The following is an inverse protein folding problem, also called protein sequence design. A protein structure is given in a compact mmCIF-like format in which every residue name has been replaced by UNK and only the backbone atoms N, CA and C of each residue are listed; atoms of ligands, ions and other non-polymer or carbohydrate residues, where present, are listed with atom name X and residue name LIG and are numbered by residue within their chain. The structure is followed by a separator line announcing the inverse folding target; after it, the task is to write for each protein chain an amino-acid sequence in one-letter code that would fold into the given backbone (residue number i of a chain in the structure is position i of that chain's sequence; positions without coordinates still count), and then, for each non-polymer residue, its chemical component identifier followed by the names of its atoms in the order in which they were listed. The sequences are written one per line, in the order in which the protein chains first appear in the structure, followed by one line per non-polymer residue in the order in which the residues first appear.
data_IF_783480292433
#
_entry.id   IF_783480292433
#
_cell.length_a   1.000
_cell.length_b   1.000
_cell.length_c   1.000
_cell.angle_alpha   90.00
_cell.angle_beta   90.00
_cell.angle_gamma   90.00
#
_symmetry.space_group_name_H-M   'P 1'
#
loop_
_entity.id
_entity.type
_entity.pdbx_description
1 polymer ?
#
# COMPACT_ATOMS: atom_id res chain seq x y z
N UNK A 1 -6.50 -25.51 -1.99
CA UNK A 1 -5.63 -25.00 -1.46
C UNK A 1 -5.74 -23.56 -0.64
N UNK A 2 -6.42 -22.83 -1.50
CA UNK A 2 -6.68 -21.77 -0.50
C UNK A 2 -7.41 -21.91 0.49
N UNK A 3 -8.45 -22.74 0.29
CA UNK A 3 -9.73 -23.22 2.19
C UNK A 3 -8.68 -23.75 3.27
N UNK A 4 -7.74 -24.88 2.49
CA UNK A 4 -6.93 -25.09 3.84
C UNK A 4 -6.15 -23.78 4.05
N UNK A 5 -5.67 -23.04 3.72
CA UNK A 5 -4.88 -22.33 3.92
C UNK A 5 -5.38 -21.33 4.86
N UNK A 6 -6.64 -20.78 4.82
CA UNK A 6 -8.07 -20.62 5.43
C UNK A 6 -8.15 -21.10 6.78
N UNK A 7 -8.68 -22.26 6.58
CA UNK A 7 -8.30 -23.31 7.55
C UNK A 7 -7.00 -22.60 8.77
N UNK A 8 -6.43 -23.72 8.04
CA UNK A 8 -4.84 -23.72 9.02
C UNK A 8 -4.68 -22.38 9.82
N UNK A 9 -5.02 -21.05 8.78
CA UNK A 9 -4.65 -19.57 9.84
C UNK A 9 -5.40 -19.39 11.13
N UNK A 10 -6.58 -20.23 11.20
CA UNK A 10 -7.69 -20.15 12.63
C UNK A 10 -6.25 -21.08 13.66
N UNK A 11 -5.62 -21.52 13.37
CA UNK A 11 -4.68 -22.63 14.63
C UNK A 11 -3.78 -21.61 14.86
N UNK A 12 -3.81 -20.05 14.63
CA UNK A 12 -3.40 -19.11 15.32
C UNK A 12 -4.15 -18.71 16.73
N UNK A 13 -5.23 -18.52 17.11
CA UNK A 13 -5.57 -18.49 17.58
C UNK A 13 -5.03 -19.55 18.90
N UNK A 14 -5.41 -20.94 18.32
CA UNK A 14 -4.52 -21.83 19.64
C UNK A 14 -3.43 -21.22 19.89
N UNK A 15 -2.12 -20.83 19.11
CA UNK A 15 -1.29 -20.59 19.77
C UNK A 15 -1.19 -19.05 21.10
N UNK A 16 -1.64 -18.17 20.65
CA UNK A 16 -2.37 -17.15 21.36
C UNK A 16 -2.63 -17.47 22.69
N UNK A 17 -3.91 -18.09 22.74
CA UNK A 17 -4.38 -18.87 23.91
C UNK A 17 -3.51 -19.56 24.65
N UNK A 18 -2.49 -20.49 24.58
CA UNK A 18 -1.34 -21.02 24.82
C UNK A 18 -0.01 -20.03 25.10
N UNK A 19 -0.39 -19.09 24.69
CA UNK A 19 0.72 -17.60 25.46
C UNK A 19 0.69 -17.16 26.65
N UNK A 20 -1.15 -17.03 25.80
CA UNK A 20 -2.00 -16.03 27.08
C UNK A 20 -1.95 -16.50 28.40
N UNK A 21 -2.17 -18.27 28.51
CA UNK A 21 -2.22 -18.61 29.63
C UNK A 21 -0.80 -19.34 30.17
N UNK A 22 0.26 -19.31 29.61
CA UNK A 22 1.49 -19.86 30.18
C UNK A 22 2.11 -19.03 30.67
N UNK A 23 2.31 -18.33 31.73
CA UNK A 23 3.70 -17.24 32.00
C UNK A 23 4.98 -17.43 31.60
N UNK A 24 5.48 -18.34 31.27
CA UNK A 24 6.87 -18.58 30.99
C UNK A 24 6.87 -18.21 29.26
N UNK A 25 5.66 -17.86 28.58
CA UNK A 25 5.63 -17.97 27.26
C UNK A 25 5.25 -16.17 26.70
N UNK A 26 5.21 -15.22 28.11
CA UNK A 26 5.21 -13.72 27.93
C UNK A 26 6.39 -12.63 28.62
N UNK A 27 7.80 -13.79 28.66
CA UNK A 27 8.48 -12.98 28.74
C UNK A 27 9.13 -12.24 27.32
N UNK A 28 9.57 -11.11 27.06
CA UNK A 28 9.76 -10.61 26.07
C UNK A 28 10.69 -11.22 24.84
N UNK A 29 12.06 -11.59 25.39
CA UNK A 29 12.43 -12.18 24.53
C UNK A 29 11.85 -13.76 23.55
N UNK A 30 11.40 -14.18 24.73
CA UNK A 30 10.14 -15.85 24.25
C UNK A 30 9.14 -15.33 23.53
N UNK A 31 8.79 -13.77 23.54
CA UNK A 31 7.35 -13.92 22.86
C UNK A 31 8.08 -13.85 21.48
N UNK A 32 9.49 -12.79 21.31
CA UNK A 32 10.06 -13.55 19.86
C UNK A 32 10.50 -14.38 19.34
N UNK A 33 11.23 -15.33 20.60
CA UNK A 33 11.49 -16.70 20.03
C UNK A 33 10.46 -17.50 19.53
N UNK A 34 9.61 -17.21 20.25
CA UNK A 34 7.90 -18.15 19.91
C UNK A 34 7.42 -17.50 18.50
N UNK A 35 7.54 -16.19 17.99
CA UNK A 35 6.99 -15.75 17.21
C UNK A 35 7.54 -16.39 15.87
N UNK A 36 9.41 -16.09 15.75
CA UNK A 36 10.12 -16.75 15.01
C UNK A 36 9.93 -18.34 14.42
N UNK A 37 9.67 -18.95 15.84
CA UNK A 37 9.78 -20.30 15.71
C UNK A 37 8.13 -20.98 15.08
N UNK A 38 7.30 -20.55 15.57
CA UNK A 38 5.90 -20.08 14.70
C UNK A 38 5.69 -20.21 13.46
N UNK A 39 6.46 -18.58 13.02
CA UNK A 39 6.73 -18.63 11.41
C UNK A 39 7.45 -19.59 10.74
N UNK A 40 8.35 -20.16 11.50
CA UNK A 40 9.32 -21.57 10.69
C UNK A 40 8.48 -22.62 10.48
N UNK A 41 7.59 -23.08 11.56
CA UNK A 41 6.75 -24.13 11.50
C UNK A 41 6.31 -24.37 10.47
N UNK A 42 5.27 -22.91 10.40
CA UNK A 42 4.07 -22.63 9.59
C UNK A 42 4.52 -22.40 7.63
N UNK A 43 6.01 -22.10 7.95
CA UNK A 43 6.58 -22.23 6.41
C UNK A 43 6.89 -23.90 5.73
N UNK A 44 7.34 -24.74 6.87
CA UNK A 44 7.73 -25.81 6.77
C UNK A 44 6.22 -26.67 6.88
N UNK A 45 5.63 -26.57 7.25
CA UNK A 45 4.08 -27.36 7.10
C UNK A 45 3.71 -27.05 5.75
N UNK A 46 4.18 -25.79 5.12
CA UNK A 46 3.06 -25.60 3.99
C UNK A 46 4.05 -26.23 3.07
N UNK A 47 5.50 -26.11 3.16
CA UNK A 47 6.61 -26.55 1.92
C UNK A 47 6.58 -28.52 2.21
N UNK A 48 6.08 -29.03 3.73
CA UNK A 48 6.08 -30.97 3.03
C UNK A 48 4.71 -30.71 2.62
N UNK A 49 3.69 -30.31 2.80
CA UNK A 49 2.25 -30.77 2.36
C UNK A 49 2.15 -30.29 0.68
N UNK A 50 3.08 -29.48 0.11
CA UNK A 50 2.99 -29.27 -0.96
C UNK A 50 4.51 -29.68 -2.11
N UNK A 51 5.28 -30.60 -1.22
CA UNK A 51 6.23 -31.45 -2.05
C UNK A 51 5.74 -32.48 -2.97
N UNK A 52 4.60 -32.82 -3.04
CA UNK A 52 4.31 -33.86 -3.77
C UNK A 52 3.71 -33.06 -4.84
N UNK A 53 3.30 -31.61 -5.19
CA UNK A 53 2.83 -30.71 -6.22
C UNK A 53 3.44 -29.56 -5.74
N UNK A 54 4.35 -29.26 -6.11
CA UNK A 54 4.90 -28.02 -5.70
C UNK A 54 4.28 -26.69 -6.30
N UNK A 55 3.81 -25.40 -5.68
CA UNK A 55 3.64 -24.49 -6.13
C UNK A 55 4.57 -23.84 -7.40
N UNK A 56 4.52 -23.37 -8.45
CA UNK A 56 4.95 -22.54 -9.50
C UNK A 56 5.76 -21.28 -8.90
N UNK A 57 5.14 -20.79 -8.11
CA UNK A 57 5.47 -19.63 -7.71
C UNK A 57 6.05 -19.63 -6.02
N UNK A 58 7.32 -19.28 -5.60
CA UNK A 58 8.02 -19.53 -4.31
C UNK A 58 6.99 -18.03 -3.49
N UNK A 59 6.72 -17.06 -4.17
CA UNK A 59 5.49 -16.09 -3.13
C UNK A 59 4.82 -16.48 -2.90
N UNK A 60 4.07 -17.88 -3.39
CA UNK A 60 2.58 -18.85 -2.76
C UNK A 60 3.22 -19.00 -0.68
N UNK A 61 4.41 -19.53 -0.66
CA UNK A 61 5.04 -19.70 0.68
C UNK A 61 4.69 -18.36 1.50
N UNK A 62 4.90 -17.13 0.93
CA UNK A 62 5.40 -15.84 1.48
C UNK A 62 3.58 -15.76 1.80
N UNK A 63 2.71 -15.70 1.20
CA UNK A 63 1.57 -15.40 1.34
C UNK A 63 0.69 -16.18 1.84
N UNK A 64 1.01 -17.80 2.12
CA UNK A 64 0.46 -18.81 3.13
C UNK A 64 0.98 -18.29 4.29
N UNK A 65 1.99 -18.11 4.73
CA UNK A 65 2.68 -17.53 6.13
C UNK A 65 2.07 -16.37 6.30
N UNK A 66 1.87 -15.28 5.83
CA UNK A 66 1.31 -13.98 6.25
C UNK A 66 -0.17 -13.99 6.15
N UNK A 67 -1.24 -14.82 5.66
CA UNK A 67 -2.51 -15.19 6.04
C UNK A 67 -2.55 -15.66 7.48
N UNK A 68 -1.46 -16.79 8.05
CA UNK A 68 -1.73 -17.11 9.35
C UNK A 68 -1.43 -15.94 10.20
N UNK A 69 -0.20 -15.02 10.08
CA UNK A 69 0.26 -13.63 10.54
C UNK A 69 -1.27 -12.72 10.75
N UNK A 70 -1.82 -12.75 9.56
CA UNK A 70 -3.21 -11.83 9.19
C UNK A 70 -4.56 -12.32 10.21
N UNK A 71 -4.61 -13.36 11.07
CA UNK A 71 -5.36 -13.88 11.98
C UNK A 71 -4.89 -13.65 13.19
N UNK A 72 -3.72 -13.08 13.77
CA UNK A 72 -2.97 -12.56 14.66
C UNK A 72 -3.47 -11.26 14.42
N UNK A 73 -3.07 -10.37 13.39
CA UNK A 73 -3.53 -9.31 13.07
C UNK A 73 -5.07 -8.89 14.08
N UNK A 74 -5.89 -9.16 13.58
CA UNK A 74 -7.60 -9.44 13.86
C UNK A 74 -7.22 -9.76 14.89
N UNK A 75 -7.19 -10.40 15.73
CA UNK A 75 -7.28 -10.67 17.05
C UNK A 75 -6.67 -9.68 18.19
N UNK A 76 -5.48 -9.25 17.90
CA UNK A 76 -4.78 -8.30 17.97
C UNK A 76 -5.57 -7.15 18.23
N UNK A 77 -6.36 -6.93 17.14
CA UNK A 77 -7.34 -5.52 16.54
C UNK A 77 -8.34 -5.37 17.59
N UNK A 78 -9.10 -7.03 17.21
CA UNK A 78 -10.36 -7.16 18.29
C UNK A 78 -10.41 -7.03 19.77
N UNK A 79 -9.08 -7.33 20.47
CA UNK A 79 -8.85 -7.58 21.52
C UNK A 79 -8.42 -5.62 22.13
N UNK A 80 -7.69 -4.88 21.46
CA UNK A 80 -7.01 -4.11 21.94
C UNK A 80 -8.70 -2.90 21.86
N UNK A 81 -9.43 -2.88 20.75
CA UNK A 81 -10.99 -2.65 20.83
C UNK A 81 -12.07 -2.94 22.10
N UNK A 82 -11.18 -3.96 22.86
CA UNK A 82 -12.42 -4.89 23.68
C UNK A 82 -13.39 -5.77 22.92
N UNK A 83 -13.70 -6.15 22.00
CA UNK A 83 -14.82 -7.04 21.48
C UNK A 83 -14.17 -8.00 21.60
N UNK A 84 -12.91 -8.55 21.61
CA UNK A 84 -12.68 -10.40 22.41
C UNK A 84 -11.49 -10.14 23.47
N UNK A 85 -11.26 -11.20 24.70
CA UNK A 85 -10.20 -10.98 25.40
C UNK A 85 -9.87 -12.91 25.63
N UNK A 86 -8.62 -12.48 26.02
CA UNK A 86 -8.11 -13.65 26.41
C UNK A 86 -6.85 -14.45 25.44
N UNK A 87 -6.62 -13.52 24.74
CA UNK A 87 -5.66 -14.19 23.77
C UNK A 87 -4.74 -13.41 23.70
N UNK A 88 -4.45 -11.90 23.59
CA UNK A 88 -3.19 -11.22 23.65
C UNK A 88 -3.36 -10.26 24.33
N UNK A 89 -4.19 -10.19 25.74
CA UNK A 89 -3.49 -9.72 26.88
C UNK A 89 -1.74 -9.35 27.33
N UNK A 90 -1.07 -10.61 27.32
CA UNK A 90 0.38 -10.62 27.51
C UNK A 90 0.97 -9.65 26.27
N UNK A 91 0.62 -10.02 25.30
CA UNK A 91 1.03 -8.76 24.26
C UNK A 91 1.09 -7.71 24.30
N UNK A 92 0.04 -7.06 25.01
CA UNK A 92 -0.29 -6.13 25.23
C UNK A 92 0.75 -5.13 26.09
N UNK A 93 1.09 -5.82 27.22
CA UNK A 93 1.99 -5.54 28.55
C UNK A 93 3.24 -5.70 28.40
N UNK A 94 3.67 -6.85 27.43
CA UNK A 94 5.25 -7.39 27.42
C UNK A 94 6.03 -7.76 26.13
N UNK A 95 4.75 -7.33 24.80
CA UNK A 95 5.37 -7.80 23.58
C UNK A 95 5.97 -6.35 22.75
N UNK A 96 4.27 -5.61 21.96
CA UNK A 96 4.51 -4.50 21.40
C UNK A 96 3.69 -3.84 22.17
N UNK A 97 3.80 -2.44 22.89
CA UNK A 97 2.98 -1.81 23.50
C UNK A 97 2.29 -0.69 22.29
N UNK A 98 3.46 -0.75 21.10
CA UNK A 98 2.78 0.29 20.40
C UNK A 98 1.73 -0.14 19.46
N UNK A 99 1.09 -2.00 19.29
CA UNK A 99 0.07 -2.47 18.81
C UNK A 99 -0.87 -1.74 19.57
N UNK A 100 -1.14 -1.11 20.80
CA UNK A 100 -2.28 -0.77 21.19
C UNK A 100 -2.53 0.93 21.11
N UNK A 101 -1.58 1.49 19.49
CA UNK A 101 -2.20 2.83 19.05
C UNK A 101 -3.35 2.51 18.07
N UNK A 102 -4.05 3.51 17.97
CA UNK A 102 -5.39 3.99 16.92
C UNK A 102 -4.21 3.50 15.39
N UNK A 103 -3.32 4.24 15.10
CA UNK A 103 -2.49 3.93 13.97
C UNK A 103 -2.34 2.11 13.59
N UNK A 104 -2.02 1.55 14.71
CA UNK A 104 -1.60 0.21 14.40
C UNK A 104 -2.87 -0.79 14.84
N UNK A 105 -3.85 -0.24 15.29
CA UNK A 105 -5.25 -0.80 15.78
C UNK A 105 -5.83 -1.45 14.69
N UNK A 106 -5.82 0.51 13.65
CA UNK A 106 -6.28 0.06 12.17
C UNK A 106 -5.20 -0.68 11.22
N UNK A 107 -4.30 -0.58 11.42
CA UNK A 107 -3.17 -1.27 10.69
C UNK A 107 -3.75 -2.92 10.86
N UNK A 108 -3.51 -3.28 12.05
CA UNK A 108 -3.93 -4.58 12.28
C UNK A 108 -5.45 -5.49 11.74
N UNK A 109 -6.18 -4.45 11.62
CA UNK A 109 -7.70 -4.82 10.91
C UNK A 109 -7.41 -4.78 9.23
N UNK A 110 -6.45 -3.79 8.50
CA UNK A 110 -6.02 -4.10 7.07
C UNK A 110 -5.32 -5.26 6.87
N UNK A 111 -4.84 -5.73 7.72
CA UNK A 111 -4.07 -7.17 7.56
C UNK A 111 -4.99 -8.39 7.75
N UNK A 112 -5.75 -8.22 9.13
CA UNK A 112 -6.48 -9.16 9.29
C UNK A 112 -7.74 -9.50 8.35
N UNK A 113 -7.96 -8.14 7.28
CA UNK A 113 -9.40 -8.55 6.85
C UNK A 113 -8.90 -8.30 5.35
N UNK A 114 -8.29 -6.83 4.95
CA UNK A 114 -7.76 -6.89 3.59
C UNK A 114 -6.65 -7.24 2.57
N UNK A 115 -5.27 -7.87 3.47
CA UNK A 115 -4.58 -8.56 3.09
C UNK A 115 -4.92 -9.73 3.16
N UNK A 116 -5.52 -10.60 4.11
CA UNK A 116 -6.00 -11.61 4.38
C UNK A 116 -6.45 -12.57 3.32
N UNK A 117 -7.97 -11.41 2.39
CA UNK A 117 -8.10 -11.59 1.89
C UNK A 117 -7.38 -11.66 0.43
N UNK A 118 -6.55 -10.51 0.35
CA UNK A 118 -5.55 -10.48 -1.12
C UNK A 118 -4.63 -12.12 -0.83
N UNK A 119 -4.05 -12.38 -0.14
CA UNK A 119 -3.22 -13.54 0.32
C UNK A 119 -4.04 -14.66 -0.55
N UNK A 120 -5.59 -15.11 0.18
CA UNK A 120 -6.30 -16.25 -0.08
C UNK A 120 -6.61 -16.15 -1.84
N UNK A 121 -7.02 -15.22 -2.64
CA UNK A 121 -7.08 -14.75 -3.65
C UNK A 121 -5.86 -15.21 -4.54
N UNK A 122 -4.46 -14.63 -4.34
CA UNK A 122 -3.20 -14.65 -4.58
C UNK A 122 -2.73 -16.31 -4.44
N UNK A 123 -2.67 -16.81 -3.84
CA UNK A 123 -2.85 -18.39 -3.67
C UNK A 123 -3.67 -19.16 -4.35
N UNK A 124 -4.76 -18.89 -4.43
CA UNK A 124 -5.83 -19.38 -5.49
C UNK A 124 -5.47 -19.32 -6.82
N UNK A 125 -4.98 -17.84 -7.20
CA UNK A 125 -4.29 -17.73 -8.72
C UNK A 125 -3.03 -18.64 -8.92
N UNK A 126 -2.11 -18.60 -7.83
CA UNK A 126 -0.71 -19.60 -8.05
C UNK A 126 -1.60 -20.88 -8.23
N UNK A 127 -2.10 -21.48 -7.38
CA UNK A 127 -2.78 -22.76 -7.50
C UNK A 127 -3.43 -23.14 -9.04
N UNK A 128 -4.44 -22.49 -9.02
CA UNK A 128 -5.05 -22.25 -10.48
C UNK A 128 -4.02 -22.02 -11.89
N UNK A 129 -2.58 -21.62 -11.52
CA UNK A 129 -1.81 -21.83 -12.82
C UNK A 129 -2.31 -20.24 -13.53
N UNK A 130 -3.07 -19.35 -12.91
CA UNK A 130 -3.34 -18.09 -13.19
C UNK A 130 -2.78 -16.81 -12.41
N UNK A 131 -2.64 -15.73 -13.69
CA UNK A 131 -2.05 -14.41 -13.14
C UNK A 131 -2.66 -13.78 -12.24
N UNK A 132 -1.53 -13.27 -11.27
CA UNK A 132 -1.46 -12.78 -10.01
C UNK A 132 -1.31 -11.49 -9.97
N UNK A 133 -0.30 -11.12 -11.04
CA UNK A 133 1.13 -9.92 -10.32
C UNK A 133 0.29 -8.41 -10.25
N UNK A 134 -0.97 -7.77 -10.80
CA UNK A 134 -1.64 -7.02 -10.52
C UNK A 134 -2.21 -6.65 -9.21
N UNK A 135 -2.88 -7.45 -8.60
CA UNK A 135 -3.07 -8.16 -7.06
C UNK A 135 -1.52 -7.90 -6.22
N UNK A 136 -0.69 -8.64 -6.56
CA UNK A 136 0.62 -8.74 -5.94
C UNK A 136 0.85 -7.64 -5.55
N UNK A 137 0.89 -6.59 -7.14
CA UNK A 137 1.63 -4.76 -6.69
C UNK A 137 0.75 -4.59 -6.01
N UNK A 138 -0.55 -4.65 -5.82
CA UNK A 138 -1.37 -3.36 -4.70
C UNK A 138 -0.51 -4.06 -3.24
N UNK A 139 -1.09 -5.47 -3.08
CA UNK A 139 -0.29 -5.65 -1.88
C UNK A 139 1.15 -5.68 -1.60
N UNK A 140 1.85 -5.70 -2.36
CA UNK A 140 3.27 -5.01 -2.16
C UNK A 140 3.08 -3.76 -1.81
N UNK A 141 2.50 -2.83 -2.61
CA UNK A 141 2.85 -1.36 -2.02
C UNK A 141 1.72 -1.39 -0.76
N UNK A 142 0.99 -1.82 -0.46
CA UNK A 142 0.22 -1.73 0.71
C UNK A 142 0.82 -2.03 1.92
N UNK A 143 1.60 -3.02 1.62
CA UNK A 143 2.67 -3.68 2.81
C UNK A 143 3.68 -3.63 2.94
N UNK A 144 4.27 -2.49 1.92
CA UNK A 144 5.57 -1.92 2.07
C UNK A 144 5.65 -0.96 2.48
N UNK A 145 4.37 0.30 2.52
CA UNK A 145 3.88 1.20 2.68
C UNK A 145 3.41 0.92 4.13
N UNK A 146 2.70 0.70 4.56
CA UNK A 146 1.88 -0.44 6.13
C UNK A 146 3.67 -0.49 6.94
N UNK A 147 4.67 -1.55 6.47
CA UNK A 147 5.65 -1.96 7.47
C UNK A 147 6.81 -0.64 7.60
N UNK A 148 6.68 0.11 6.53
CA UNK A 148 7.90 1.31 6.69
C UNK A 148 7.56 2.21 7.41
N UNK A 149 5.75 2.74 7.81
CA UNK A 149 5.29 3.57 8.21
C UNK A 149 4.95 3.34 9.61
N UNK A 150 5.11 1.65 9.98
CA UNK A 150 4.98 1.24 11.61
C UNK A 150 6.29 1.68 12.15
N UNK A 151 7.23 0.85 11.44
CA UNK A 151 8.57 0.99 11.80
C UNK A 151 9.43 2.17 12.25
N UNK A 152 9.24 2.74 10.97
CA UNK A 152 9.31 4.30 11.17
C UNK A 152 8.91 5.13 12.22
N UNK A 153 7.48 4.99 12.50
CA UNK A 153 6.60 5.36 13.67
C UNK A 153 7.10 5.55 14.86
N UNK A 154 7.45 3.87 14.86
CA UNK A 154 7.86 3.49 16.48
C UNK A 154 8.80 4.12 16.79
N UNK A 155 10.04 4.79 15.98
CA UNK A 155 11.37 4.51 16.20
C UNK A 155 11.46 6.24 16.38
N UNK A 156 10.88 6.94 15.52
CA UNK A 156 10.50 8.50 15.38
C UNK A 156 9.43 8.52 16.41
N UNK A 157 8.46 7.91 16.89
CA UNK A 157 7.82 8.88 18.04
C UNK A 157 7.85 8.48 19.26
N UNK A 158 6.39 8.69 20.10
CA UNK A 158 6.62 8.46 21.59
C UNK A 158 7.47 7.16 22.67
N UNK A 159 7.37 6.09 21.20
CA UNK A 159 7.66 4.77 21.69
C UNK A 159 9.27 4.51 21.12
N UNK A 160 9.93 5.28 20.71
CA UNK A 160 11.56 5.36 20.45
C UNK A 160 12.17 4.41 21.50
N UNK A 161 12.19 4.95 22.59
CA UNK A 161 12.81 5.16 23.80
C UNK A 161 12.95 3.31 24.27
N UNK A 162 11.88 2.78 24.14
CA UNK A 162 11.26 1.70 24.71
C UNK A 162 10.72 0.15 23.69
N UNK A 163 11.78 0.07 22.61
CA UNK A 163 11.58 -1.11 21.72
C UNK A 163 12.08 -2.07 22.29
N UNK A 164 10.88 -2.76 22.12
CA UNK A 164 10.46 -4.72 22.69
C UNK A 164 11.42 -5.16 21.88
N UNK A 165 11.99 -6.13 22.17
CA UNK A 165 12.49 -7.25 21.17
C UNK A 165 11.52 -8.15 19.99
N UNK A 166 10.28 -8.11 20.32
CA UNK A 166 9.25 -8.58 19.49
C UNK A 166 9.21 -7.65 18.38
N UNK A 167 10.02 -5.90 18.11
CA UNK A 167 9.83 -5.20 16.96
C UNK A 167 10.51 -5.66 16.02
N UNK A 168 11.82 -6.48 16.11
CA UNK A 168 13.00 -6.67 15.25
C UNK A 168 12.02 -7.83 14.45
N UNK A 169 10.65 -8.33 14.70
CA UNK A 169 10.38 -9.46 13.70
C UNK A 169 9.68 -8.62 12.43
N UNK A 170 9.09 -7.26 12.90
CA UNK A 170 8.71 -6.49 11.66
C UNK A 170 9.74 -6.00 10.26
N UNK A 171 11.01 -6.24 10.60
CA UNK A 171 11.59 -6.21 9.65
C UNK A 171 11.66 -7.39 8.68
N UNK A 172 11.32 -8.45 9.13
CA UNK A 172 11.07 -9.82 8.17
C UNK A 172 9.75 -9.50 7.23
N UNK A 173 8.75 -8.49 7.74
CA UNK A 173 7.67 -7.91 7.73
C UNK A 173 7.79 -6.95 6.71
N UNK A 174 9.11 -6.50 6.62
CA UNK A 174 9.21 -5.24 5.45
C UNK A 174 10.37 -6.09 4.41
N UNK A 175 10.96 -7.13 4.80
CA UNK A 175 11.65 -7.66 3.61
C UNK A 175 10.73 -7.88 2.53
N UNK A 176 10.20 -9.22 2.86
CA UNK A 176 8.74 -9.88 2.00
C UNK A 176 8.49 -9.47 1.31
N UNK A 177 7.70 -8.90 1.42
CA UNK A 177 6.81 -7.79 0.38
C UNK A 177 7.76 -6.71 -0.67
N UNK A 178 9.34 -6.39 0.14
CA UNK A 178 10.15 -5.58 -0.69
C UNK A 178 10.63 -6.54 -1.54
N UNK A 179 11.28 -8.09 -1.79
CA UNK A 179 11.61 -9.04 -2.35
C UNK A 179 10.17 -9.07 -3.02
N UNK A 180 9.04 -9.72 -2.96
CA UNK A 180 7.86 -9.58 -3.33
C UNK A 180 7.97 -8.46 -4.41
N UNK A 181 7.37 -7.17 -4.46
CA UNK A 181 7.93 -6.27 -5.35
C UNK A 181 8.88 -6.24 -6.03
N UNK A 182 10.24 -6.36 -5.90
CA UNK A 182 11.14 -6.68 -6.66
C UNK A 182 11.02 -7.92 -7.42
N UNK A 183 10.40 -9.12 -7.24
CA UNK A 183 10.22 -10.33 -7.68
C UNK A 183 9.24 -9.91 -9.28
N UNK A 184 7.88 -9.23 -8.65
CA UNK A 184 6.89 -8.74 -9.02
C UNK A 184 7.33 -8.05 -10.39
N UNK A 185 7.74 -6.63 -10.03
CA UNK A 185 8.51 -5.20 -10.81
C UNK A 185 9.34 -6.72 -12.09
N UNK A 186 10.43 -7.14 -12.23
CA UNK A 186 11.16 -8.06 -13.04
C UNK A 186 10.69 -8.68 -13.85
N UNK A 187 9.60 -9.22 -13.36
CA UNK A 187 8.95 -10.58 -14.19
C UNK A 187 8.75 -9.59 -15.35
N UNK A 188 8.49 -10.47 -16.68
CA UNK A 188 7.72 -9.92 -18.03
C UNK A 188 6.35 -9.87 -17.53
N UNK A 189 5.79 -9.05 -18.36
CA UNK A 189 4.21 -8.54 -18.42
C UNK A 189 3.44 -9.69 -19.82
N UNK A 190 2.48 -10.36 -18.42
CA UNK A 190 1.44 -11.17 -19.26
C UNK A 190 0.72 -9.99 -20.81
N UNK A 191 1.16 -9.01 -20.85
CA UNK A 191 0.43 -8.00 -21.97
C UNK A 191 1.67 -7.48 -23.23
N UNK A 192 0.99 -7.42 -24.29
CA UNK A 192 2.13 -6.79 -25.12
C UNK A 192 2.16 -5.26 -24.63
N UNK A 193 3.55 -5.32 -25.09
CA UNK A 193 4.25 -3.87 -24.23
C UNK A 193 4.25 -2.84 -25.93
N UNK A 194 4.18 -3.79 -27.22
CA UNK A 194 4.10 -2.94 -28.47
C UNK A 194 2.55 -2.98 -29.00
N UNK A 195 1.99 -1.20 -28.97
CA UNK A 195 0.79 -1.14 -29.34
C UNK A 195 0.66 -1.27 -31.24
N UNK A 196 -0.05 -1.64 -31.56
CA UNK A 196 0.12 -0.65 -33.15
C UNK A 196 -1.01 0.35 -33.52
N UNK A 197 -1.54 0.26 -34.37
CA UNK A 197 -2.78 0.99 -35.04
C UNK A 197 -3.60 1.94 -33.84
N UNK A 198 -4.25 1.38 -33.09
CA UNK A 198 -4.83 1.44 -31.79
C UNK A 198 -4.09 2.59 -30.96
N UNK A 199 -2.94 2.13 -30.53
CA UNK A 199 -2.20 2.76 -29.78
C UNK A 199 -1.38 3.94 -30.54
N UNK A 200 -1.63 4.03 -32.13
CA UNK A 200 -0.70 5.18 -32.75
C UNK A 200 -1.63 6.19 -32.61
N UNK A 201 -3.57 5.84 -33.16
CA UNK A 201 -4.37 6.68 -32.81
C UNK A 201 -4.71 7.19 -31.11
N UNK A 202 -4.31 6.67 -30.30
CA UNK A 202 -4.39 6.96 -28.61
C UNK A 202 -3.57 8.15 -28.55
N UNK A 203 -2.17 7.83 -28.97
CA UNK A 203 -1.27 8.73 -28.68
C UNK A 203 -0.96 9.80 -29.72
N UNK A 204 -1.66 10.11 -30.85
CA UNK A 204 -2.18 11.32 -31.56
C UNK A 204 -3.31 12.68 -31.19
N UNK A 205 -4.21 11.88 -30.38
CA UNK A 205 -4.82 12.79 -29.25
C UNK A 205 -4.29 13.65 -28.24
N UNK A 206 -4.68 14.64 -28.36
CA UNK A 206 -4.72 16.03 -27.46
C UNK A 206 -4.97 15.63 -26.46
N UNK A 207 -4.37 16.06 -24.87
CA UNK A 207 -5.18 16.04 -23.69
C UNK A 207 -6.80 16.63 -23.80
N UNK A 208 -7.25 17.58 -23.95
CA UNK A 208 -8.41 18.24 -23.95
C UNK A 208 -9.16 17.09 -24.86
N UNK A 209 -9.14 16.00 -25.93
CA UNK A 209 -9.95 15.06 -26.07
C UNK A 209 -9.74 13.84 -25.38
N UNK A 210 -8.74 13.64 -23.83
CA UNK A 210 -8.83 12.83 -23.51
C UNK A 210 -9.34 12.76 -21.93
N UNK A 211 -10.68 13.33 -21.77
CA UNK A 211 -11.00 14.11 -21.17
C UNK A 211 -11.23 12.91 -19.45
N UNK A 212 -10.67 12.18 -19.31
CA UNK A 212 -10.28 10.99 -18.19
C UNK A 212 -8.88 11.61 -18.01
N UNK A 213 -8.43 11.10 -18.96
CA UNK A 213 -6.96 11.68 -18.64
C UNK A 213 -6.72 13.42 -17.92
N UNK A 214 -7.36 13.93 -18.38
CA UNK A 214 -8.03 15.58 -17.91
C UNK A 214 -7.83 15.91 -16.96
N UNK A 215 -9.23 15.21 -15.87
CA UNK A 215 -9.87 15.25 -15.11
C UNK A 215 -8.94 14.22 -13.95
N UNK A 216 -7.82 13.42 -14.59
CA UNK A 216 -7.33 12.47 -13.46
C UNK A 216 -6.41 13.50 -13.41
N UNK A 217 -5.22 14.30 -14.58
CA UNK A 217 -4.20 15.29 -14.37
C UNK A 217 -4.79 16.49 -13.23
N UNK A 218 -5.79 16.61 -13.20
CA UNK A 218 -6.12 17.47 -12.09
C UNK A 218 -6.53 17.34 -10.73
N UNK A 219 -7.27 16.13 -10.50
CA UNK A 219 -6.96 15.37 -9.12
C UNK A 219 -5.45 15.20 -9.01
N UNK A 220 -4.76 14.80 -9.54
CA UNK A 220 -3.36 14.46 -9.25
C UNK A 220 -2.62 15.89 -8.80
N UNK A 221 -2.68 17.07 -9.15
CA UNK A 221 -2.19 18.50 -9.02
C UNK A 221 -2.76 18.61 -7.80
N UNK A 222 -4.36 18.34 -7.36
CA UNK A 222 -4.79 18.54 -6.03
C UNK A 222 -4.20 17.61 -5.40
N UNK A 223 -4.08 16.13 -5.17
CA UNK A 223 -3.55 15.48 -4.38
C UNK A 223 -1.84 15.84 -3.89
N UNK A 224 -1.58 16.16 -5.54
CA UNK A 224 0.37 16.70 -5.29
C UNK A 224 0.63 18.04 -3.91
N UNK A 225 -0.59 19.30 -4.35
CA UNK A 225 -0.81 20.20 -3.62
C UNK A 225 -0.73 19.75 -1.74
N UNK A 226 -2.00 19.01 -1.75
CA UNK A 226 -2.20 18.18 -0.58
C UNK A 226 -1.51 17.78 0.10
N UNK A 227 -0.51 16.42 -0.97
CA UNK A 227 0.80 15.90 -0.43
C UNK A 227 1.72 16.88 0.56
N UNK A 228 1.89 17.98 -0.38
CA UNK A 228 2.56 19.10 -0.50
C UNK A 228 3.04 19.85 1.08
N UNK A 229 1.33 20.20 1.88
CA UNK A 229 1.07 21.03 2.31
C UNK A 229 1.30 20.05 4.11
N UNK A 230 0.80 18.65 3.73
CA UNK A 230 0.63 17.68 4.61
C UNK A 230 2.45 17.33 5.30
N UNK A 231 3.41 16.92 3.84
CA UNK A 231 4.73 17.11 4.20
C UNK A 231 5.26 17.97 5.03
N UNK A 232 5.26 19.57 4.52
CA UNK A 232 5.77 20.87 5.59
C UNK A 232 4.97 20.57 6.53
N UNK A 233 3.88 20.65 6.65
CA UNK A 233 3.36 20.00 8.08
C UNK A 233 4.22 19.12 9.06
N UNK A 234 4.47 18.14 8.70
CA UNK A 234 5.44 17.20 9.16
C UNK A 234 7.12 17.40 9.20
N UNK A 235 7.06 18.02 8.39
CA UNK A 235 8.54 18.89 8.79
C UNK A 235 8.56 20.25 9.65
N UNK A 236 7.61 20.40 10.65
CA UNK A 236 7.33 21.89 11.52
C UNK A 236 7.54 23.10 10.49
N UNK A 237 6.96 22.93 9.18
CA UNK A 237 7.08 24.51 8.16
C UNK A 237 6.52 25.24 9.23
N UNK A 238 7.33 27.06 9.38
CA UNK A 238 6.89 28.01 9.74
C UNK A 238 5.23 28.84 8.90
N UNK A 239 5.28 28.45 7.75
CA UNK A 239 3.96 28.81 7.14
C UNK A 239 2.64 28.98 7.51
N UNK A 240 2.40 30.06 7.44
CA UNK A 240 0.66 29.88 8.26
C UNK A 240 -0.26 28.82 7.36
N UNK A 241 0.22 29.28 6.31
CA UNK A 241 -0.87 27.50 5.70
C UNK A 241 -0.64 26.43 6.69
N UNK A 242 0.18 26.22 6.96
CA UNK A 242 0.58 25.01 7.60
C UNK A 242 0.10 24.96 9.12
N UNK A 243 0.61 25.94 9.85
CA UNK A 243 -0.23 26.29 11.32
C UNK A 243 -1.55 26.27 11.10
N UNK A 244 -2.66 26.73 9.96
CA UNK A 244 -3.80 26.93 10.20
C UNK A 244 -4.33 25.50 9.45
N UNK A 245 -3.66 24.58 8.54
CA UNK A 245 -4.03 23.65 8.20
C UNK A 245 -3.94 22.73 9.55
N UNK A 246 -3.11 22.37 10.54
CA UNK A 246 -2.89 21.98 11.41
C UNK A 246 -4.00 21.71 12.89
N UNK A 247 -3.97 23.24 12.78
CA UNK A 247 -4.96 23.52 13.97
C UNK A 247 -6.62 23.41 13.43
N UNK A 248 -6.99 23.57 12.62
CA UNK A 248 -8.52 23.79 12.30
C UNK A 248 -8.58 22.77 11.46
N UNK A 249 -7.66 21.37 10.69
CA UNK A 249 -8.18 20.38 10.06
C UNK A 249 -7.53 19.00 10.27
N UNK A 250 -6.77 19.05 10.58
CA UNK A 250 -5.54 17.67 10.88
C UNK A 250 -5.08 18.08 11.84
N UNK A 251 -5.55 18.17 13.23
CA UNK A 251 -4.63 17.74 14.61
C UNK A 251 -3.92 16.81 14.85
N UNK A 252 -4.30 15.78 14.44
CA UNK A 252 -3.63 14.39 14.50
C UNK A 252 -2.57 14.38 14.01
N UNK A 253 -2.18 15.14 13.08
CA UNK A 253 -0.37 14.90 12.64
C UNK A 253 0.57 15.83 13.50
N UNK A 254 -0.10 15.88 14.64
CA UNK A 254 1.12 16.28 15.67
C UNK A 254 1.07 15.15 16.68
N UNK A 255 0.28 14.29 16.25
CA UNK A 255 0.17 13.46 17.26
C UNK A 255 1.58 12.78 17.99
N UNK A 256 2.07 12.47 19.09
CA UNK A 256 3.31 11.96 19.77
C UNK A 256 3.48 10.40 19.37
N UNK A 257 2.68 9.67 18.75
CA UNK A 257 2.98 8.59 18.30
C UNK A 257 3.66 8.12 17.14
N UNK A 258 4.17 9.17 16.39
CA UNK A 258 5.01 9.17 15.54
C UNK A 258 4.43 8.91 13.79
N UNK A 259 3.36 8.06 13.92
CA UNK A 259 2.98 7.18 12.98
C UNK A 259 2.27 8.83 11.44
N UNK A 260 1.53 8.75 12.15
CA UNK A 260 0.64 9.96 11.17
C UNK A 260 1.73 11.16 10.44
N UNK A 261 3.11 11.81 11.37
CA UNK A 261 4.15 12.47 11.04
C UNK A 261 4.98 12.17 9.87
N UNK A 262 5.07 10.26 10.17
CA UNK A 262 5.85 9.37 9.34
C UNK A 262 5.10 9.24 7.89
N UNK A 263 3.87 8.91 8.06
CA UNK A 263 3.32 8.47 6.71
C UNK A 263 3.40 9.91 5.92
N UNK A 264 3.18 10.88 6.53
CA UNK A 264 2.59 12.12 5.92
C UNK A 264 4.14 12.42 4.91
N UNK A 265 5.32 12.22 5.98
CA UNK A 265 6.83 12.56 5.43
C UNK A 265 6.90 11.08 4.29
N UNK A 266 6.56 9.83 4.43
CA UNK A 266 6.82 9.04 3.58
C UNK A 266 6.13 9.29 1.83
N UNK A 267 5.19 9.91 2.35
CA UNK A 267 3.65 10.00 1.25
C UNK A 267 4.62 11.38 0.35
N UNK A 268 5.19 12.45 1.45
CA UNK A 268 5.72 13.58 0.35
C UNK A 268 7.40 13.67 -0.15
N UNK A 269 8.08 12.36 0.45
CA UNK A 269 9.69 12.31 -0.18
C UNK A 269 9.45 11.22 -1.36
N UNK A 270 8.41 9.89 -1.39
CA UNK A 270 8.17 8.65 -2.24
C UNK A 270 7.13 8.77 -2.97
N UNK A 271 5.80 9.40 -2.52
CA UNK A 271 4.41 9.73 -3.21
C UNK A 271 4.43 10.72 -3.57
N UNK A 272 4.71 11.93 -3.27
CA UNK A 272 4.52 12.87 -4.25
C UNK A 272 5.23 12.89 -5.87
N UNK A 273 6.84 12.58 -5.57
CA UNK A 273 7.50 12.42 -6.85
C UNK A 273 6.73 11.17 -8.12
N UNK A 274 5.92 10.47 -7.10
CA UNK A 274 5.42 9.60 -7.95
C UNK A 274 4.17 9.96 -8.31
N UNK A 275 3.45 10.43 -7.83
CA UNK A 275 2.02 11.40 -7.99
C UNK A 275 2.64 12.08 -9.17
N UNK A 276 3.47 13.01 -9.18
CA UNK A 276 4.22 13.94 -10.49
C UNK A 276 4.49 12.84 -11.59
N UNK A 277 5.24 11.79 -12.00
CA UNK A 277 5.55 11.31 -12.22
C UNK A 277 3.83 10.33 -13.27
N UNK A 278 3.21 10.36 -12.76
CA UNK A 278 1.87 10.01 -13.04
C UNK A 278 0.94 11.12 -14.17
N UNK A 279 1.58 12.47 -13.62
CA UNK A 279 0.92 13.75 -14.31
C UNK A 279 2.05 13.48 -15.46
N UNK A 280 3.05 13.13 -15.72
CA UNK A 280 3.75 12.91 -17.03
C UNK A 280 3.58 12.14 -17.37
N UNK A 281 3.37 10.88 -17.18
CA UNK A 281 2.73 9.76 -17.78
C UNK A 281 1.35 9.71 -18.14
N UNK A 282 0.26 10.10 -17.81
CA UNK A 282 -1.22 11.15 -18.10
C UNK A 282 -0.57 12.19 -19.94
N UNK A 283 0.21 13.03 -19.47
CA UNK A 283 0.65 13.62 -21.02
C UNK A 283 1.80 13.18 -21.73
N UNK A 284 2.36 12.57 -21.55
CA UNK A 284 3.10 11.70 -22.19
C UNK A 284 3.31 10.35 -22.66
N UNK A 285 2.89 9.64 -24.03
CA UNK A 285 2.65 8.44 -24.27
C UNK A 285 3.76 7.40 -24.18
N UNK A 286 3.40 6.15 -24.21
CA UNK A 286 4.56 5.04 -24.44
C UNK A 286 5.30 4.31 -23.21
N UNK A 287 4.71 5.55 -22.35
CA UNK A 287 4.83 5.44 -20.55
C UNK A 287 4.53 3.63 -20.41
N UNK A 288 5.52 2.84 -20.37
CA UNK A 288 4.85 1.53 -20.08
C UNK A 288 4.73 1.27 -18.62
N UNK A 289 5.89 2.11 -18.00
CA UNK A 289 5.84 1.65 -16.22
C UNK A 289 4.73 2.18 -15.88
N UNK A 290 4.19 2.64 -16.23
CA UNK A 290 2.73 3.09 -15.71
C UNK A 290 1.83 1.74 -15.39
N UNK A 291 1.39 1.19 -15.70
CA UNK A 291 0.98 -0.03 -15.14
C UNK A 291 1.19 -0.46 -14.21
N UNK A 292 2.23 -1.03 -13.65
CA UNK A 292 3.16 -1.48 -12.43
C UNK A 292 3.43 -0.52 -11.35
N UNK A 293 3.13 0.83 -11.57
CA UNK A 293 4.04 1.90 -10.33
C UNK A 293 2.14 2.17 -10.33
N UNK A 294 1.33 2.36 -10.62
CA UNK A 294 0.11 2.80 -10.36
C UNK A 294 -0.20 1.79 -9.70
N UNK A 295 -0.37 0.61 -9.92
CA UNK A 295 -0.95 -0.60 -8.67
C UNK A 295 0.12 -0.32 -7.16
N UNK A 296 1.15 -0.41 -7.79
CA UNK A 296 1.93 -0.38 -6.23
C UNK A 296 1.23 0.78 -5.37
N UNK A 297 1.27 2.18 -6.35
CA UNK A 297 1.00 3.29 -5.10
C UNK A 297 -0.49 3.52 -4.65
N UNK A 298 -1.52 3.06 -5.51
CA UNK A 298 -2.69 2.77 -5.58
C UNK A 298 -2.68 1.77 -4.06
N UNK A 299 -1.91 0.52 -4.24
CA UNK A 299 -2.09 -0.52 -2.69
C UNK A 299 -1.38 0.37 -1.13
N UNK A 300 -0.26 1.24 -1.45
CA UNK A 300 0.59 2.17 -0.94
C UNK A 300 -0.25 3.15 0.30
N UNK A 301 -1.51 3.77 -1.34
CA UNK A 301 -2.07 4.97 -0.39
C UNK A 301 -3.62 4.58 -0.07
N UNK A 302 -4.18 3.04 -0.16
CA UNK A 302 -5.43 2.99 0.42
C UNK A 302 -5.04 2.65 1.45
N UNK A 303 -3.67 1.81 2.29
CA UNK A 303 -3.72 1.13 3.00
C UNK A 303 -2.88 2.41 3.98
N UNK A 304 -2.46 3.34 3.22
CA UNK A 304 -1.80 4.59 4.28
C UNK A 304 -3.14 5.74 4.56
N UNK A 305 -4.12 5.48 3.83
CA UNK A 305 -5.25 6.52 3.71
C UNK A 305 -6.22 5.71 4.96
N UNK A 306 -6.40 4.37 5.26
CA UNK A 306 -7.44 3.69 6.08
C UNK A 306 -6.84 3.67 7.21
N UNK A 307 -5.33 3.27 7.76
CA UNK A 307 -4.52 3.63 8.71
C UNK A 307 -4.62 5.09 8.90
N UNK A 308 -4.47 6.06 8.59
CA UNK A 308 -4.68 7.68 8.96
C UNK A 308 -6.21 8.10 9.33
N UNK A 309 -7.20 7.82 8.45
CA UNK A 309 -8.94 8.29 8.65
C UNK A 309 -9.01 7.36 9.69
N UNK A 310 -8.82 5.96 10.11
CA UNK A 310 -9.12 5.43 11.01
C UNK A 310 -8.82 5.86 12.39
N UNK A 311 -7.45 6.03 12.21
CA UNK A 311 -6.20 6.75 13.85
C UNK A 311 -7.10 8.02 13.95
N UNK A 312 -7.38 8.53 12.86
CA UNK A 312 -7.83 9.88 13.20
C UNK A 312 -9.26 9.75 13.69
N UNK A 313 -10.01 9.20 13.90
CA UNK A 313 -11.09 8.83 14.23
C UNK A 313 -11.58 8.07 15.86
N UNK A 314 -10.42 7.37 16.14
CA UNK A 314 -10.39 6.06 17.00
C UNK A 314 -10.58 7.01 17.99
N UNK A 315 -11.57 6.24 18.75
CA UNK A 315 -12.01 6.73 20.61
C UNK A 315 -10.58 6.43 21.24
N UNK A 316 -9.51 5.62 20.85
CA UNK A 316 -8.02 5.79 21.39
C UNK A 316 -7.40 7.05 21.41
N UNK A 317 -7.40 8.06 20.30
CA UNK A 317 -7.09 9.47 19.80
C UNK A 317 -7.29 9.97 21.09
N UNK A 318 -6.72 10.72 21.51
CA UNK A 318 -6.73 11.85 22.76
C UNK A 318 -7.19 13.02 21.67
N UNK A 319 -8.32 13.62 22.67
CA UNK A 319 -9.52 14.68 22.02
C UNK A 319 -8.91 15.49 21.39
N UNK A 320 -7.71 15.80 21.97
CA UNK A 320 -7.05 17.31 21.49
C UNK A 320 -6.36 17.13 19.63
N UNK A 321 -6.19 15.51 19.75
CA UNK A 321 -5.45 15.54 18.08
C UNK A 321 -6.77 14.61 16.92
N UNK A 322 -8.33 14.58 17.23
CA UNK A 322 -8.99 14.30 17.07
C UNK A 322 -9.70 14.92 15.56
N UNK A 323 -10.13 14.97 14.79
CA UNK A 323 -10.80 16.03 13.79
C UNK A 323 -12.04 16.88 14.01
N UNK A 324 -11.85 18.12 14.72
CA UNK A 324 -12.64 18.76 15.00
C UNK A 324 -13.79 18.72 14.00
N UNK A 325 -15.12 18.34 14.88
CA UNK A 325 -16.57 18.49 14.29
C UNK A 325 -17.03 18.96 13.21
N UNK A 326 -16.70 20.50 13.51
CA UNK A 326 -17.44 21.48 12.64
C UNK A 326 -16.36 21.05 10.59
N UNK A 327 -15.30 20.29 10.69
CA UNK A 327 -14.72 20.37 9.62
C UNK A 327 -14.98 18.75 9.32
N UNK A 328 -15.52 18.35 9.98
CA UNK A 328 -15.30 16.27 9.91
C UNK A 328 -15.59 16.19 8.60
N UNK A 329 -16.77 16.33 7.58
CA UNK A 329 -16.91 16.12 6.37
C UNK A 329 -15.90 16.42 5.62
N UNK A 330 -15.32 17.75 5.57
CA UNK A 330 -14.57 17.95 4.80
C UNK A 330 -13.05 17.89 4.46
N UNK A 331 -12.62 17.33 6.06
CA UNK A 331 -11.39 16.68 6.02
C UNK A 331 -11.42 14.89 5.74
N UNK A 332 -12.70 13.97 6.03
CA UNK A 332 -13.29 12.95 5.60
C UNK A 332 -13.18 13.18 4.19
N UNK A 333 -13.90 13.98 3.09
CA UNK A 333 -14.00 14.14 1.74
C UNK A 333 -12.68 14.20 0.84
N UNK A 334 -11.84 14.83 1.26
CA UNK A 334 -10.37 15.56 1.47
C UNK A 334 -9.91 14.33 1.37
N UNK A 335 -9.57 13.17 2.38
CA UNK A 335 -8.90 12.34 2.28
C UNK A 335 -9.36 10.77 2.01
N UNK A 336 -10.55 10.81 1.51
CA UNK A 336 -10.91 9.39 0.75
C UNK A 336 -11.07 10.17 -0.52
N UNK A 337 -10.87 11.27 -1.31
CA UNK A 337 -10.28 11.64 -2.46
C UNK A 337 -8.89 11.31 -3.08
N UNK A 338 -7.80 11.57 -1.93
CA UNK A 338 -6.69 11.86 -2.29
C UNK A 338 -6.74 10.19 -1.99
N UNK A 339 -7.20 9.45 -1.96
CA UNK A 339 -7.15 7.72 -1.41
C UNK A 339 -7.45 7.17 -2.82
N UNK A 340 -8.74 7.73 -3.57
CA UNK A 340 -9.11 7.14 -4.54
C UNK A 340 -8.17 7.89 -5.91
N UNK A 341 -7.61 8.67 -5.76
CA UNK A 341 -6.97 9.11 -7.11
C UNK A 341 -5.98 8.44 -7.73
N UNK A 342 -5.05 7.63 -6.93
CA UNK A 342 -4.30 7.07 -7.35
C UNK A 342 -4.64 5.72 -7.86
N UNK A 343 -6.20 5.40 -7.34
CA UNK A 343 -6.51 3.79 -7.92
C UNK A 343 -7.71 4.20 -8.93
N UNK A 344 -8.11 5.48 -9.32
CA UNK A 344 -8.72 5.85 -10.70
C UNK A 344 -7.52 5.88 -11.18
N UNK A 345 -6.12 6.26 -11.24
CA UNK A 345 -5.03 6.43 -12.49
C UNK A 345 -4.91 4.62 -12.66
N UNK A 346 -4.62 4.23 -11.86
CA UNK A 346 -4.48 2.55 -11.85
C UNK A 346 -5.61 1.74 -12.93
N UNK A 347 -6.76 2.01 -12.08
CA UNK A 347 -8.27 1.33 -13.30
C UNK A 347 -7.69 2.19 -15.00
N UNK A 348 -7.67 3.32 -14.78
CA UNK A 348 -7.33 3.68 -16.24
C UNK A 348 -6.48 3.42 -16.79
N UNK A 349 -4.99 3.20 -16.54
CA UNK A 349 -4.33 2.37 -16.95
C UNK A 349 -4.43 1.22 -17.15
N UNK A 350 -5.43 0.40 -16.52
CA UNK A 350 -5.63 -0.84 -16.67
C UNK A 350 -6.56 -1.52 -17.70
N UNK A 351 -7.97 -0.52 -17.79
CA UNK A 351 -8.45 -0.66 -18.03
C UNK A 351 -8.64 -0.49 -20.30
N UNK A 352 -7.75 0.94 -20.64
CA UNK A 352 -7.48 1.61 -22.03
C UNK A 352 -5.58 1.44 -21.75
N UNK A 353 -5.00 0.60 -22.08
CA UNK A 353 -3.48 0.85 -21.86
C UNK A 353 -2.76 1.76 -23.23
N UNK A 354 -3.20 1.32 -24.17
CA UNK A 354 -3.12 1.84 -25.65
C UNK A 354 -2.58 3.02 -25.75
N UNK A 355 -2.89 4.10 -24.72
CA UNK A 355 -1.74 5.47 -24.90
C UNK A 355 0.01 5.15 -24.10
N UNK A 356 -0.23 4.30 -23.55
CA UNK A 356 1.10 3.96 -22.30
C UNK A 356 1.88 2.61 -23.29
N UNK A 357 1.39 2.16 -24.83
CA UNK A 357 2.28 1.11 -24.91
C UNK A 357 3.17 1.60 -25.98
N UNK A 358 4.80 1.13 -26.13
CA UNK A 358 5.47 1.48 -26.93
C UNK A 358 5.07 1.27 -28.46
N UNK A 359 5.28 2.18 -29.25
CA UNK A 359 4.82 2.11 -30.93
C UNK A 359 5.51 1.20 -31.92
N UNK A 360 5.72 0.24 -32.23
CA UNK A 360 7.00 -0.18 -33.03
C UNK A 360 6.77 0.55 -34.21
N UNK A 361 8.06 1.31 -34.60
CA UNK A 361 8.40 1.81 -36.15
C UNK A 361 7.69 0.70 -37.23
N UNK A 362 6.76 1.26 -38.02
CA UNK A 362 5.82 0.53 -38.98
C UNK A 362 6.87 0.26 -40.28
N UNK A 363 6.54 -0.97 -40.76
CA UNK A 363 8.05 -0.94 -42.33
C UNK A 363 7.22 -0.37 -43.23
N UNK A 364 8.18 0.54 -43.52
CA UNK A 364 7.88 1.00 -44.45
C UNK A 364 7.40 3.10 -44.20
N UNK A 365 8.02 3.52 -42.65
CA UNK A 365 8.04 4.77 -42.39
C UNK A 365 9.45 5.63 -42.34
N UNK A 366 10.43 4.91 -42.67
CA UNK A 366 11.74 5.64 -42.86
C UNK A 366 11.17 6.19 -44.38
N UNK A 367 10.75 7.35 -44.55
CA UNK A 367 11.37 7.79 -45.84
C UNK A 367 9.91 9.34 -45.61
N UNK A 368 8.70 9.31 -45.37
CA UNK A 368 7.84 10.23 -45.23
C UNK A 368 7.65 11.54 -44.79
N UNK A 369 8.21 12.57 -45.54
CA UNK A 369 8.49 14.07 -44.25
C UNK A 369 6.99 14.33 -44.22
N UNK A 370 7.43 14.47 -42.70
CA UNK A 370 6.70 15.18 -41.97
C UNK A 370 5.51 16.31 -42.34
N UNK A 371 4.28 16.42 -42.61
CA UNK A 371 3.58 17.12 -42.97
C UNK A 371 3.13 18.13 -42.24
N UNK A 372 4.11 19.24 -42.02
CA UNK A 372 4.02 20.44 -41.50
C UNK A 372 4.10 21.53 -42.67
N UNK A 373 4.58 21.20 -43.75
CA UNK A 373 4.83 22.70 -44.85
C UNK A 373 4.41 21.86 -46.33
N UNK A 374 3.31 22.22 -46.48
CA UNK A 374 2.30 22.03 -47.52
C UNK A 374 1.19 23.13 -47.26
N UNK A 375 0.92 24.32 -47.05
CA UNK A 375 -0.21 25.38 -47.12
C UNK A 375 0.28 26.65 -47.37
N UNK A 376 1.99 27.00 -48.10
CA UNK A 376 1.99 28.37 -48.52
C UNK A 376 3.04 28.52 -49.72
N UNK A 377 2.57 27.86 -50.84
CA UNK A 377 2.86 28.55 -51.91
C UNK A 377 1.95 28.42 -53.42
N UNK A 378 1.24 29.06 -53.12
CA UNK A 378 0.68 29.79 -54.45
C UNK A 378 1.78 30.39 -54.83
N UNK A 379 2.44 30.32 -55.93
CA UNK A 379 3.00 31.16 -57.11
C UNK A 379 2.65 31.00 -58.51
N UNK A 380 1.90 31.60 -59.27
CA UNK A 380 1.99 32.39 -60.11
C UNK A 380 2.72 32.26 -61.67
N UNK A 381 2.96 30.90 -62.52
CA UNK A 381 2.53 31.66 -63.93
C UNK A 381 1.96 30.78 -64.68
#
# INVERSE_FOLDING_TARGET
METFVFLFSFSALGILYAMNSIPAFQEPYVILEIGVAVLVVVFLFYFFITRGNPPKDVLFFVFAVFSFTCVIDLVSALEYDGIISGFMAFYQKTGEPYLGTPYAIMMCYWDGIVHFIMYLVMISRITDRKGYRSLGLIWAGSLCANMSVFIAGIVAGKYGSEIRPAFWINFLFLLMPVWGAITLFTRPKDRPLIGGYNAQQAQSMKLIWRPTDLILVVLLIAAMAFTAIRGLVALDSPLEACSIYVKHYEPYLKDPVGYPRVMMLHLFFYGLPLLGAFVYGLLKPGCTWMSDWTLFLAGAMIQCQWAHIGGSLHPRTTAQFRIPNGVFWSVLVANLLYAVTPILVAMRVCNNPYFFLKIAPFPGQTGLPNSEEKDTKIKDK
#
